data_IF_406006163385
#
_entry.id   IF_406006163385
#
_cell.length_a   1.000
_cell.length_b   1.000
_cell.length_c   1.000
_cell.angle_alpha   90.00
_cell.angle_beta   90.00
_cell.angle_gamma   90.00
#
_symmetry.space_group_name_H-M   'P 1'
#
loop_
_entity.id
_entity.type
_entity.pdbx_description
1 polymer ?
#
# COMPACT_ATOMS: atom_id res chain seq x y z
N UNK A 1 -5.72 -35.99 -17.32
CA UNK A 1 -4.73 -34.92 -18.09
C UNK A 1 -5.48 -33.48 -19.25
N UNK A 2 -5.19 -32.29 -18.27
CA UNK A 2 -5.73 -31.16 -19.24
C UNK A 2 -5.18 -31.57 -20.76
N UNK A 3 -6.26 -31.09 -21.59
CA UNK A 3 -5.76 -31.07 -22.85
C UNK A 3 -4.45 -29.99 -23.11
N UNK A 4 -3.44 -29.55 -23.70
CA UNK A 4 -2.26 -29.23 -23.04
C UNK A 4 -2.50 -27.53 -24.46
N UNK A 5 -3.33 -27.91 -25.03
CA UNK A 5 -4.29 -26.89 -25.81
C UNK A 5 -5.03 -25.94 -25.17
N UNK A 6 -5.42 -26.35 -23.84
CA UNK A 6 -6.33 -25.44 -23.26
C UNK A 6 -5.58 -24.89 -22.41
N UNK A 7 -4.06 -25.75 -21.85
CA UNK A 7 -3.48 -24.67 -21.05
C UNK A 7 -2.69 -23.71 -21.25
N UNK A 8 -2.10 -24.11 -22.99
CA UNK A 8 -1.57 -22.96 -23.97
C UNK A 8 -2.59 -21.82 -24.18
N UNK A 9 -4.01 -22.19 -24.50
CA UNK A 9 -4.86 -20.87 -24.70
C UNK A 9 -4.76 -20.30 -23.40
N UNK A 10 -5.23 -21.12 -22.06
CA UNK A 10 -4.91 -20.46 -20.78
C UNK A 10 -4.11 -18.96 -20.70
N UNK A 11 -2.44 -19.53 -20.99
CA UNK A 11 -1.25 -18.81 -20.98
C UNK A 11 -1.82 -17.87 -21.69
N UNK A 12 -2.19 -17.81 -22.89
CA UNK A 12 -2.13 -16.59 -24.20
C UNK A 12 -2.98 -15.86 -23.49
N UNK A 13 -4.57 -16.39 -23.18
CA UNK A 13 -5.38 -14.93 -22.69
C UNK A 13 -5.18 -14.66 -20.96
N UNK A 14 -4.32 -14.98 -21.18
CA UNK A 14 -3.89 -14.41 -19.46
C UNK A 14 -2.95 -12.86 -20.17
N UNK A 15 -1.69 -13.87 -20.62
CA UNK A 15 -0.44 -12.77 -21.51
C UNK A 15 -1.37 -11.73 -22.28
N UNK A 16 -2.34 -12.08 -22.58
CA UNK A 16 -3.20 -10.89 -23.75
C UNK A 16 -4.20 -9.28 -22.38
N UNK A 17 -4.31 -10.13 -21.31
CA UNK A 17 -5.16 -9.65 -20.65
C UNK A 17 -3.76 -8.54 -19.48
N UNK A 18 -2.78 -9.15 -19.24
CA UNK A 18 -1.65 -8.61 -18.18
C UNK A 18 -1.07 -7.54 -19.20
N UNK A 19 -1.48 -7.86 -21.01
CA UNK A 19 -0.71 -6.84 -21.69
C UNK A 19 -1.75 -5.65 -22.06
N UNK A 20 -2.53 -6.34 -21.78
CA UNK A 20 -3.83 -5.22 -22.01
C UNK A 20 -4.07 -4.07 -20.60
N UNK A 21 -3.63 -4.69 -20.08
CA UNK A 21 -3.59 -3.78 -18.63
C UNK A 21 -2.52 -2.51 -18.24
N UNK A 22 -1.13 -3.63 -18.72
CA UNK A 22 -0.22 -2.53 -18.25
C UNK A 22 0.43 -1.95 -19.27
N UNK A 23 0.23 -2.45 -20.71
CA UNK A 23 1.28 -1.51 -22.08
C UNK A 23 0.67 -0.42 -22.82
N UNK A 24 0.87 1.24 -23.12
CA UNK A 24 0.33 1.61 -23.76
C UNK A 24 -0.62 1.01 -24.77
N UNK A 25 -1.79 1.55 -25.14
CA UNK A 25 -2.37 1.51 -26.12
C UNK A 25 -1.88 1.61 -27.67
N UNK A 26 -1.51 1.00 -28.75
CA UNK A 26 -1.00 1.65 -30.00
C UNK A 26 0.71 1.33 -30.29
N UNK A 27 1.14 0.77 -29.17
CA UNK A 27 2.63 0.62 -29.90
C UNK A 27 2.96 -0.81 -29.66
N UNK A 28 3.69 -1.64 -30.72
CA UNK A 28 4.23 -2.87 -31.04
C UNK A 28 5.09 -2.71 -29.74
N UNK A 29 5.06 -2.38 -28.83
CA UNK A 29 6.38 -2.62 -27.91
C UNK A 29 6.12 -4.18 -27.33
N UNK A 30 7.07 -4.90 -27.80
CA UNK A 30 7.13 -6.05 -27.17
C UNK A 30 7.84 -5.81 -25.78
N UNK A 31 6.92 -6.76 -24.64
CA UNK A 31 7.16 -6.21 -23.00
C UNK A 31 8.59 -6.72 -23.18
N UNK A 32 9.21 -6.25 -22.11
CA UNK A 32 10.60 -6.36 -21.52
C UNK A 32 10.70 -7.54 -21.22
N UNK A 33 11.06 -8.78 -22.51
CA UNK A 33 11.24 -10.31 -22.31
C UNK A 33 12.11 -10.37 -20.97
N UNK A 34 12.81 -9.98 -20.31
CA UNK A 34 13.70 -10.38 -19.10
C UNK A 34 12.66 -9.28 -17.93
N UNK A 35 12.07 -9.94 -16.85
CA UNK A 35 11.79 -9.72 -15.71
C UNK A 35 10.18 -9.54 -15.63
N UNK A 36 9.35 -10.22 -16.65
CA UNK A 36 7.93 -10.50 -16.07
C UNK A 36 8.15 -11.74 -16.10
N UNK A 37 7.45 -12.15 -15.21
CA UNK A 37 7.55 -13.33 -14.65
C UNK A 37 5.88 -13.96 -14.78
N UNK A 38 5.12 -14.40 -15.75
CA UNK A 38 3.76 -14.74 -15.97
C UNK A 38 3.24 -16.01 -15.06
N UNK A 39 4.21 -16.53 -14.43
CA UNK A 39 3.46 -17.62 -13.56
C UNK A 39 3.41 -16.95 -12.65
N UNK A 40 3.83 -15.66 -11.82
CA UNK A 40 3.42 -15.89 -10.87
C UNK A 40 2.54 -14.49 -10.97
N UNK A 41 1.29 -14.47 -12.13
CA UNK A 41 0.10 -13.96 -12.76
C UNK A 41 -1.28 -15.55 -12.46
N UNK A 42 -1.00 -16.34 -11.92
CA UNK A 42 -2.26 -17.52 -12.25
C UNK A 42 -3.11 -16.86 -10.84
N UNK A 43 -2.38 -15.83 -9.77
CA UNK A 43 -3.26 -15.81 -8.78
C UNK A 43 -3.85 -14.08 -8.64
N UNK A 44 -3.19 -13.20 -9.68
CA UNK A 44 -4.13 -11.99 -10.21
C UNK A 44 -5.19 -12.45 -11.35
N UNK A 45 -4.82 -13.47 -12.37
CA UNK A 45 -5.82 -14.02 -13.53
C UNK A 45 -6.96 -14.74 -12.51
N UNK A 46 -6.81 -15.74 -11.16
CA UNK A 46 -7.97 -15.79 -10.54
C UNK A 46 -8.88 -15.25 -10.33
N UNK A 47 -7.71 -13.60 -9.36
CA UNK A 47 -8.99 -12.49 -9.63
C UNK A 47 -9.78 -12.26 -10.34
N UNK A 48 -9.40 -11.74 -11.49
CA UNK A 48 -9.51 -11.10 -12.71
C UNK A 48 -10.75 -12.19 -13.30
N UNK A 49 -10.45 -13.77 -13.41
CA UNK A 49 -11.65 -15.02 -13.34
C UNK A 49 -12.84 -14.83 -12.51
N UNK A 50 -12.54 -14.20 -11.05
CA UNK A 50 -13.51 -14.46 -10.20
C UNK A 50 -14.53 -13.14 -10.31
N UNK A 51 -14.11 -12.10 -10.45
CA UNK A 51 -14.50 -11.10 -10.64
C UNK A 51 -15.65 -11.05 -12.33
N UNK A 52 -14.77 -11.32 -13.26
CA UNK A 52 -15.53 -11.65 -14.61
C UNK A 52 -16.61 -12.53 -14.69
N UNK A 53 -16.26 -14.29 -13.92
CA UNK A 53 -17.56 -14.96 -13.66
C UNK A 53 -18.37 -14.30 -12.75
N UNK A 54 -18.46 -13.36 -11.93
CA UNK A 54 -19.61 -12.85 -10.93
C UNK A 54 -20.68 -12.24 -12.14
N UNK A 55 -19.92 -11.06 -12.97
CA UNK A 55 -20.81 -10.53 -13.95
C UNK A 55 -21.50 -11.33 -15.31
N UNK A 56 -20.42 -12.29 -15.56
CA UNK A 56 -20.94 -13.44 -16.72
C UNK A 56 -20.28 -12.84 -18.15
N UNK A 57 -20.82 -13.46 -19.07
CA UNK A 57 -20.07 -13.66 -20.41
C UNK A 57 -19.99 -12.02 -20.96
N UNK A 58 -18.96 -12.27 -21.63
CA UNK A 58 -18.75 -11.02 -22.55
C UNK A 58 -18.24 -9.66 -21.61
N UNK A 59 -18.14 -9.79 -20.46
CA UNK A 59 -17.63 -8.47 -19.30
C UNK A 59 -16.15 -8.11 -19.51
N UNK A 60 -15.59 -9.51 -19.41
CA UNK A 60 -13.88 -9.10 -19.88
C UNK A 60 -13.57 -8.17 -20.70
N UNK A 61 -13.86 -8.26 -21.91
CA UNK A 61 -13.68 -7.02 -23.15
C UNK A 61 -14.25 -5.84 -22.55
N UNK A 62 -15.05 -5.56 -21.76
CA UNK A 62 -15.72 -4.53 -21.72
C UNK A 62 -14.91 -3.81 -20.45
N UNK A 63 -14.40 -4.94 -19.52
CA UNK A 63 -13.49 -4.68 -17.82
C UNK A 63 -11.77 -3.73 -19.03
N UNK A 64 -11.32 -4.73 -20.04
CA UNK A 64 -10.64 -4.22 -20.36
C UNK A 64 -10.55 -2.85 -21.41
N UNK A 65 -11.45 -2.73 -21.96
CA UNK A 65 -11.62 -1.54 -22.74
C UNK A 65 -11.64 -0.65 -21.00
N UNK A 66 -12.86 -0.51 -20.49
CA UNK A 66 -12.58 0.72 -19.67
C UNK A 66 -11.15 0.84 -18.93
N UNK A 67 -10.56 -0.15 -19.02
CA UNK A 67 -9.17 0.43 -18.43
C UNK A 67 -8.31 0.72 -19.92
N UNK A 68 -8.73 0.37 -21.01
CA UNK A 68 -7.95 1.17 -21.89
C UNK A 68 -8.35 2.71 -22.48
N UNK A 69 -9.69 3.16 -21.85
CA UNK A 69 -9.92 4.07 -21.86
C UNK A 69 -9.37 5.19 -20.58
N UNK A 70 -9.63 4.56 -19.22
CA UNK A 70 -8.95 5.15 -18.15
C UNK A 70 -7.03 5.69 -18.50
N UNK A 71 -6.84 4.83 -19.07
CA UNK A 71 -5.31 4.66 -19.12
C UNK A 71 -5.04 5.98 -20.09
N UNK A 72 -5.99 6.00 -21.37
CA UNK A 72 -5.44 7.14 -22.72
C UNK A 72 -6.04 8.22 -21.71
N UNK A 73 -7.23 8.44 -21.03
CA UNK A 73 -7.60 9.63 -20.45
C UNK A 73 -7.59 9.77 -18.96
N UNK A 74 -6.41 9.86 -18.59
CA UNK A 74 -6.80 9.97 -16.89
C UNK A 74 -7.57 11.14 -16.36
N UNK A 75 -8.00 11.80 -16.68
CA UNK A 75 -8.26 13.05 -16.48
C UNK A 75 -10.45 12.53 -16.88
N UNK A 76 -11.00 11.62 -17.37
CA UNK A 76 -11.80 10.48 -17.53
C UNK A 76 -12.51 10.95 -16.24
N UNK A 77 -13.99 11.38 -16.25
CA UNK A 77 -15.08 11.47 -15.25
C UNK A 77 -15.59 10.03 -15.41
N UNK A 78 -16.18 9.98 -13.85
CA UNK A 78 -17.14 8.27 -13.98
C UNK A 78 -18.16 8.44 -15.10
N UNK A 79 -18.79 9.12 -15.46
CA UNK A 79 -20.19 9.58 -16.21
C UNK A 79 -19.67 9.63 -17.90
N UNK A 80 -18.12 9.94 -17.92
CA UNK A 80 -17.81 10.22 -19.59
C UNK A 80 -17.36 9.07 -19.90
N UNK A 81 -16.58 7.89 -18.80
CA UNK A 81 -16.12 6.40 -19.06
C UNK A 81 -17.93 6.07 -19.71
N UNK A 82 -18.56 6.16 -18.64
CA UNK A 82 -19.96 5.18 -18.72
C UNK A 82 -20.66 5.18 -20.34
N UNK A 83 -20.51 6.74 -20.75
CA UNK A 83 -20.78 6.90 -21.88
C UNK A 83 -20.00 6.18 -23.08
N UNK A 84 -19.06 6.97 -23.22
CA UNK A 84 -17.81 5.98 -23.64
C UNK A 84 -18.12 4.14 -24.21
N UNK A 85 -18.05 3.90 -22.98
CA UNK A 85 -18.16 2.11 -23.41
C UNK A 85 -19.98 1.69 -22.78
N UNK A 86 -20.27 2.65 -23.06
CA UNK A 86 -22.37 2.61 -23.38
C UNK A 86 -22.13 2.48 -25.02
N UNK A 87 -21.43 3.38 -25.81
CA UNK A 87 -21.72 3.48 -27.19
C UNK A 87 -21.01 2.16 -27.97
N UNK A 88 -19.81 1.75 -26.83
CA UNK A 88 -18.89 0.20 -27.32
C UNK A 88 -20.11 -1.07 -27.28
N UNK A 89 -20.15 -0.91 -25.94
CA UNK A 89 -21.23 -2.24 -25.50
C UNK A 89 -22.94 -1.86 -24.76
N UNK A 90 -23.46 -1.63 -25.93
CA UNK A 90 -25.21 -1.48 -25.81
C UNK A 90 -25.63 -2.73 -25.20
N UNK A 91 -25.10 -3.83 -25.21
CA UNK A 91 -25.85 -4.78 -25.01
C UNK A 91 -25.13 -5.33 -23.18
N UNK A 92 -24.50 -4.48 -22.75
CA UNK A 92 -23.95 -4.71 -21.00
C UNK A 92 -24.25 -3.37 -20.16
N UNK A 93 -25.11 -2.65 -20.79
CA UNK A 93 -25.34 -1.22 -19.95
C UNK A 93 -26.23 -1.24 -18.86
N UNK A 94 -26.99 -2.36 -17.97
CA UNK A 94 -26.96 -3.05 -16.99
C UNK A 94 -25.44 -3.44 -15.83
N UNK A 95 -24.36 -3.91 -16.75
CA UNK A 95 -23.56 -4.44 -15.98
C UNK A 95 -22.03 -3.66 -16.63
N UNK A 96 -22.54 -2.26 -16.98
CA UNK A 96 -21.66 -1.71 -17.25
C UNK A 96 -20.98 -1.07 -15.92
N UNK A 97 -21.70 -0.18 -15.20
CA UNK A 97 -21.28 -0.05 -13.94
C UNK A 97 -20.34 -0.78 -12.94
N UNK A 98 -20.94 -2.16 -12.78
CA UNK A 98 -20.06 -3.32 -12.59
C UNK A 98 -18.99 -3.80 -13.06
N UNK A 99 -19.11 -3.53 -14.17
CA UNK A 99 -17.58 -3.24 -15.07
C UNK A 99 -16.41 -2.23 -14.98
N UNK A 100 -16.87 -1.13 -14.70
CA UNK A 100 -16.02 -0.15 -14.27
C UNK A 100 -15.53 -0.17 -12.79
N UNK A 101 -16.15 -0.14 -12.04
CA UNK A 101 -15.59 -1.48 -10.55
C UNK A 101 -14.80 -2.05 -10.66
N UNK A 102 -14.85 -3.25 -11.52
CA UNK A 102 -14.17 -4.33 -11.75
C UNK A 102 -12.37 -4.18 -12.69
N UNK A 103 -12.58 -3.00 -13.21
CA UNK A 103 -11.83 -2.30 -14.16
C UNK A 103 -10.86 -1.24 -12.96
N UNK A 104 -11.62 -1.05 -12.18
CA UNK A 104 -10.47 0.00 -11.18
C UNK A 104 -10.41 -0.73 -10.21
N UNK A 105 -10.58 -2.04 -9.88
CA UNK A 105 -10.62 -2.74 -8.67
C UNK A 105 -8.52 -3.33 -9.27
N UNK A 106 -9.59 -4.45 -10.37
CA UNK A 106 -7.92 -5.04 -10.83
C UNK A 106 -6.92 -4.30 -11.28
N UNK A 107 -7.81 -2.81 -11.98
CA UNK A 107 -6.16 -1.96 -12.54
C UNK A 107 -5.86 -1.30 -11.26
N UNK A 108 -6.13 -0.90 -10.60
CA UNK A 108 -5.62 0.08 -9.42
C UNK A 108 -5.52 -0.48 -8.05
N UNK A 109 -6.02 -1.65 -7.93
CA UNK A 109 -5.99 -2.36 -6.52
C UNK A 109 -7.22 -1.84 -5.45
N UNK A 110 -7.97 -0.70 -6.21
CA UNK A 110 -8.79 0.00 -4.83
C UNK A 110 -9.58 -0.94 -5.07
N UNK A 111 -10.26 -0.92 -3.74
CA UNK A 111 -11.58 -1.33 -3.44
C UNK A 111 -13.15 -0.32 -3.82
N UNK A 112 -13.46 -0.34 -4.76
CA UNK A 112 -14.57 0.49 -5.61
C UNK A 112 -15.88 -0.18 -5.03
N UNK A 113 -16.29 -0.95 -3.89
CA UNK A 113 -17.56 -1.63 -4.26
C UNK A 113 -18.72 -0.99 -4.20
N UNK A 114 -19.49 -1.43 -4.59
CA UNK A 114 -20.96 -0.30 -4.83
C UNK A 114 -21.70 -0.36 -3.32
N UNK A 115 -22.23 0.35 -2.71
CA UNK A 115 -22.81 0.34 -1.73
C UNK A 115 -23.71 -0.23 -1.34
N UNK A 116 -24.49 -0.92 -2.04
CA UNK A 116 -25.89 -1.44 -2.13
C UNK A 116 -25.27 -3.15 -1.84
N UNK A 117 -24.36 -3.06 -1.83
CA UNK A 117 -24.25 -5.08 -1.05
C UNK A 117 -24.46 -5.16 -0.27
N UNK A 118 -25.85 -6.33 0.05
CA UNK A 118 -26.35 -5.97 1.19
C UNK A 118 -25.84 -6.80 2.42
N UNK A 119 -25.49 -5.89 3.76
CA UNK A 119 -25.61 -6.57 5.07
C UNK A 119 -24.71 -7.78 5.63
N UNK A 120 -24.11 -7.85 4.77
CA UNK A 120 -23.79 -9.47 5.39
C UNK A 120 -22.31 -10.02 5.41
N UNK A 121 -21.34 -9.61 4.79
CA UNK A 121 -20.18 -9.29 4.88
C UNK A 121 -19.51 -7.90 6.10
N UNK A 122 -19.07 -8.68 7.06
CA UNK A 122 -18.24 -7.68 7.96
C UNK A 122 -16.70 -7.10 7.58
N UNK A 123 -16.78 -6.92 6.14
CA UNK A 123 -15.61 -6.54 5.78
C UNK A 123 -15.70 -5.21 5.96
N UNK A 124 -15.14 -4.40 7.12
CA UNK A 124 -14.90 -2.98 7.85
C UNK A 124 -14.39 -1.97 7.02
N UNK A 125 -13.64 -2.36 6.01
CA UNK A 125 -12.68 -1.52 4.52
C UNK A 125 -13.79 -0.79 4.57
N UNK A 126 -13.27 0.95 4.86
CA UNK A 126 -13.91 2.20 4.12
C UNK A 126 -14.22 1.87 2.63
N UNK A 127 -15.38 1.77 1.77
CA UNK A 127 -15.25 1.53 1.00
C UNK A 127 -15.38 3.01 -0.24
N UNK A 128 -14.53 2.69 -0.97
CA UNK A 128 -13.88 3.96 -1.96
C UNK A 128 -15.32 4.23 -3.14
N UNK A 129 -15.96 5.52 -2.56
CA UNK A 129 -17.07 5.54 -4.21
C UNK A 129 -16.21 6.41 -4.80
N UNK A 130 -16.26 6.21 -6.01
CA UNK A 130 -15.75 7.01 -7.67
C UNK A 130 -16.95 8.14 -7.57
N UNK A 131 -16.92 9.45 -7.35
CA UNK A 131 -18.03 9.94 -7.67
C UNK A 131 -18.42 10.28 -9.41
N UNK A 132 -19.33 10.21 -9.82
CA UNK A 132 -20.03 10.64 -11.56
C UNK A 132 -19.27 11.57 -12.21
N UNK A 133 -19.13 12.40 -11.36
CA UNK A 133 -18.34 13.93 -12.24
C UNK A 133 -16.94 14.25 -11.54
N UNK A 134 -16.62 12.75 -10.80
CA UNK A 134 -14.89 12.91 -10.42
C UNK A 134 -14.08 12.62 -11.12
N UNK A 135 -12.80 13.13 -11.36
CA UNK A 135 -11.91 12.73 -11.97
C UNK A 135 -11.39 11.21 -12.10
N UNK A 136 -10.67 10.77 -12.88
CA UNK A 136 -10.20 9.56 -12.23
C UNK A 136 -8.92 9.71 -11.70
N UNK A 137 -8.16 10.54 -11.98
CA UNK A 137 -6.60 11.04 -11.14
C UNK A 137 -7.14 11.67 -9.61
N UNK A 138 -8.64 12.45 -9.51
CA UNK A 138 -8.66 12.91 -8.09
C UNK A 138 -8.85 12.25 -7.41
N UNK A 139 -9.53 10.68 -7.82
CA UNK A 139 -10.19 10.14 -7.32
C UNK A 139 -9.17 8.97 -6.37
N UNK A 140 -8.45 8.52 -7.74
CA UNK A 140 -6.81 7.94 -7.13
C UNK A 140 -6.36 8.68 -6.02
N UNK A 141 -6.08 10.00 -6.34
CA UNK A 141 -5.25 11.09 -5.59
C UNK A 141 -5.83 11.03 -3.95
N UNK A 142 -7.25 11.25 -4.07
CA UNK A 142 -8.30 11.10 -2.34
C UNK A 142 -7.69 9.80 -1.98
N UNK A 143 -7.75 8.95 -3.01
CA UNK A 143 -7.53 7.61 -2.21
C UNK A 143 -6.22 7.07 -1.51
N UNK A 144 -4.80 7.35 -1.96
CA UNK A 144 -4.01 7.30 -1.17
C UNK A 144 -3.33 8.62 -0.72
N UNK A 145 -3.79 10.22 -0.63
CA UNK A 145 -4.03 11.13 0.18
C UNK A 145 -4.98 11.58 1.15
N UNK A 146 -5.66 11.09 1.78
CA UNK A 146 -6.97 11.34 2.52
C UNK A 146 -6.73 12.70 3.02
N UNK A 147 -7.84 14.09 3.01
CA UNK A 147 -7.39 15.35 3.75
C UNK A 147 -6.83 15.87 2.63
N UNK A 148 -5.98 15.68 1.95
CA UNK A 148 -5.78 16.69 1.02
C UNK A 148 -6.42 17.41 -0.15
N UNK A 149 -6.30 18.65 -0.60
CA UNK A 149 -6.61 19.12 -1.65
C UNK A 149 -6.13 18.37 -3.08
N UNK A 150 -7.25 18.09 -4.20
CA UNK A 150 -6.68 17.21 -5.09
C UNK A 150 -5.76 17.74 -5.87
N UNK A 151 -4.97 18.81 -5.55
CA UNK A 151 -3.80 19.19 -6.35
C UNK A 151 -2.28 18.50 -6.16
N UNK A 152 -2.54 17.94 -7.28
CA UNK A 152 -1.49 17.06 -7.85
C UNK A 152 0.48 17.68 -6.94
N UNK A 153 0.54 16.96 -6.07
CA UNK A 153 2.12 17.43 -5.32
C UNK A 153 2.64 17.42 -5.75
N UNK A 154 3.99 18.55 -6.14
CA UNK A 154 4.64 18.63 -6.51
C UNK A 154 5.77 17.87 -5.65
N UNK A 155 6.64 16.90 -5.42
CA UNK A 155 7.19 15.94 -4.50
C UNK A 155 7.71 16.48 -3.43
N UNK A 156 8.29 17.62 -3.79
CA UNK A 156 8.88 19.26 -3.09
C UNK A 156 8.21 19.56 -2.09
N UNK A 157 6.55 19.95 -2.57
CA UNK A 157 6.12 21.04 -2.20
C UNK A 157 5.16 21.40 -0.42
N UNK A 158 5.52 19.68 0.08
CA UNK A 158 3.95 19.17 0.81
C UNK A 158 4.82 18.88 2.49
N UNK A 159 5.75 19.57 2.60
CA UNK A 159 6.49 19.19 4.34
C UNK A 159 7.13 20.59 4.72
N UNK A 160 6.38 21.13 6.17
CA UNK A 160 7.75 21.75 5.99
C UNK A 160 8.66 21.68 6.71
N UNK A 161 10.24 21.94 6.88
CA UNK A 161 11.54 21.58 6.91
C UNK A 161 11.13 21.17 8.60
N UNK A 162 10.45 21.60 9.46
CA UNK A 162 10.13 21.44 10.84
C UNK A 162 9.32 20.23 10.39
N UNK A 163 8.21 19.97 10.09
CA UNK A 163 7.40 18.88 9.82
C UNK A 163 8.36 17.56 9.48
N UNK A 164 8.95 17.61 8.68
CA UNK A 164 10.16 16.75 8.17
C UNK A 164 11.39 16.11 9.56
N UNK A 165 11.69 17.15 10.29
CA UNK A 165 12.29 16.81 11.66
C UNK A 165 11.79 16.45 12.81
N UNK A 166 10.01 16.94 12.79
CA UNK A 166 9.49 16.34 13.72
C UNK A 166 9.36 14.96 13.43
N UNK A 167 8.47 14.42 11.98
CA UNK A 167 8.46 12.99 11.58
C UNK A 167 9.91 12.33 11.93
N UNK A 168 10.74 12.94 11.68
CA UNK A 168 12.13 12.21 12.16
C UNK A 168 12.82 11.76 13.08
N UNK A 169 12.17 12.61 14.13
CA UNK A 169 12.49 12.60 15.70
C UNK A 169 11.54 11.77 15.79
N UNK A 170 10.04 11.76 15.89
CA UNK A 170 9.27 10.75 15.95
C UNK A 170 9.55 9.17 15.84
N UNK A 171 9.88 9.38 14.52
CA UNK A 171 10.16 7.78 14.15
C UNK A 171 11.52 7.39 14.61
N UNK A 172 12.44 8.12 15.26
CA UNK A 172 14.09 7.59 15.89
C UNK A 172 13.50 7.21 17.20
N UNK A 173 12.33 8.33 17.77
CA UNK A 173 12.43 7.58 18.97
C UNK A 173 11.34 6.01 18.96
N UNK A 174 10.62 5.74 18.20
CA UNK A 174 9.76 4.58 18.16
C UNK A 174 10.94 3.80 18.10
N UNK A 175 11.90 4.05 17.01
CA UNK A 175 12.45 2.62 16.54
C UNK A 175 13.31 2.47 17.80
N UNK A 176 13.86 3.13 18.60
CA UNK A 176 14.92 3.06 19.45
C UNK A 176 14.48 2.64 20.92
N UNK A 177 13.28 2.27 20.60
CA UNK A 177 11.99 1.62 21.82
C UNK A 177 11.84 0.16 21.37
N UNK A 178 11.74 0.26 19.80
CA UNK A 178 11.70 -1.33 19.48
C UNK A 178 13.01 -2.32 19.75
N UNK A 179 12.28 -3.19 20.95
CA UNK A 179 13.51 -4.07 21.25
C UNK A 179 14.38 -5.25 20.10
N UNK A 180 13.11 -5.24 19.10
CA UNK A 180 13.07 -6.16 18.04
C UNK A 180 12.67 -5.66 16.78
N UNK A 181 12.89 -5.67 15.52
CA UNK A 181 12.85 -5.44 14.22
C UNK A 181 11.00 -5.40 14.05
N UNK A 182 10.60 -4.54 13.76
CA UNK A 182 9.31 -4.43 13.52
C UNK A 182 8.40 -5.90 12.11
N UNK A 183 9.06 -6.47 12.08
CA UNK A 183 8.51 -7.24 11.11
C UNK A 183 7.38 -8.65 11.17
N UNK A 184 6.55 -8.72 10.14
CA UNK A 184 5.13 -10.02 10.32
C UNK A 184 5.51 -10.91 11.47
N UNK A 185 6.67 -11.43 11.46
CA UNK A 185 7.28 -12.85 11.99
C UNK A 185 6.69 -12.11 13.83
N UNK A 186 7.73 -10.96 14.16
CA UNK A 186 7.52 -10.59 15.28
C UNK A 186 6.12 -9.69 15.91
N UNK A 187 5.46 -9.21 14.77
CA UNK A 187 4.28 -8.58 14.68
C UNK A 187 3.25 -9.79 14.95
N UNK A 188 2.88 -11.09 14.66
CA UNK A 188 2.25 -11.70 14.93
C UNK A 188 2.79 -13.31 16.32
N UNK A 189 4.11 -12.77 17.05
CA UNK A 189 3.71 -13.47 18.35
C UNK A 189 3.14 -12.50 19.22
N UNK A 190 3.04 -11.35 18.88
CA UNK A 190 2.09 -10.48 19.69
C UNK A 190 0.63 -11.05 19.76
N UNK A 191 -0.03 -11.88 20.75
CA UNK A 191 -0.88 -12.71 20.52
C UNK A 191 -2.56 -11.89 19.96
N UNK A 192 -2.69 -10.41 20.41
CA UNK A 192 -3.25 -9.78 19.49
C UNK A 192 -3.48 -9.14 18.15
N UNK A 193 -2.21 -9.08 17.99
CA UNK A 193 -2.04 -8.53 16.44
C UNK A 193 -2.06 -9.56 15.30
N UNK A 194 -2.89 -9.44 14.78
CA UNK A 194 -3.49 -10.34 13.53
C UNK A 194 -2.83 -10.14 12.22
N UNK A 195 -2.45 -10.40 11.17
CA UNK A 195 -1.90 -10.15 9.90
C UNK A 195 -3.05 -10.89 9.15
N UNK A 196 -3.89 -9.68 8.33
CA UNK A 196 -4.71 -10.18 7.37
C UNK A 196 -4.20 -9.84 5.87
N UNK A 197 -4.94 -10.25 4.91
CA UNK A 197 -4.03 -10.17 3.58
C UNK A 197 -4.91 -9.29 2.76
N UNK A 198 -4.65 -8.39 2.08
CA UNK A 198 -5.81 -7.34 1.68
C UNK A 198 -5.23 -7.67 0.11
N UNK A 199 -6.00 -7.30 -0.62
CA UNK A 199 -5.80 -7.33 -2.00
C UNK A 199 -5.70 -5.95 -2.61
N UNK A 200 -5.95 -5.24 -1.38
CA UNK A 200 -6.68 -3.66 -2.12
C UNK A 200 -5.23 -2.79 -1.49
N UNK A 201 -4.76 -2.13 -2.06
CA UNK A 201 -3.48 -0.99 -1.78
C UNK A 201 -3.42 0.05 -0.93
N UNK A 202 -4.63 0.70 -1.18
CA UNK A 202 -4.69 1.64 -0.13
C UNK A 202 -5.21 1.07 1.09
N UNK A 203 -5.46 -0.39 1.13
CA UNK A 203 -5.74 -0.84 2.63
C UNK A 203 -4.30 -1.63 3.26
N UNK A 204 -3.38 -1.29 2.45
CA UNK A 204 -1.99 -2.17 2.80
C UNK A 204 -1.15 -1.42 4.28
N UNK A 205 -1.03 -1.79 5.18
CA UNK A 205 -0.64 -1.42 6.68
C UNK A 205 -1.95 -0.71 7.25
N UNK A 206 -2.78 -0.20 6.89
CA UNK A 206 -3.96 -0.18 7.58
C UNK A 206 -4.42 -0.82 9.14
N UNK A 207 -4.45 -0.39 10.08
CA UNK A 207 -4.56 -1.26 11.52
C UNK A 207 -6.34 -0.85 11.93
N UNK A 208 -6.54 -1.54 12.14
CA UNK A 208 -8.03 -1.67 12.60
C UNK A 208 -7.70 -2.03 14.47
N UNK A 209 -7.84 -0.76 15.06
CA UNK A 209 -7.64 -1.36 16.61
C UNK A 209 -8.61 -2.00 17.62
N UNK A 210 -10.10 -2.05 16.66
CA UNK A 210 -11.03 -3.15 17.15
C UNK A 210 -10.74 -4.99 17.44
N UNK A 211 -10.15 -5.35 16.45
CA UNK A 211 -9.66 -5.72 15.72
C UNK A 211 -8.10 -6.70 16.06
N UNK A 212 -7.55 -5.54 16.29
CA UNK A 212 -5.87 -5.49 16.58
C UNK A 212 -5.36 -6.13 14.62
N UNK A 213 -6.19 -5.98 13.59
CA UNK A 213 -5.66 -6.53 12.78
C UNK A 213 -5.04 -5.95 11.54
N UNK A 214 -3.59 -6.16 11.22
CA UNK A 214 -2.74 -5.39 10.27
C UNK A 214 -3.17 -5.79 9.01
N UNK A 215 -3.33 -5.26 8.08
CA UNK A 215 -4.10 -5.57 6.74
C UNK A 215 -2.33 -5.29 5.79
N UNK A 216 -2.20 -6.46 4.97
CA UNK A 216 -0.85 -6.06 4.50
C UNK A 216 -1.63 -7.40 2.97
N UNK A 217 -0.80 -6.36 2.29
CA UNK A 217 -1.18 -6.15 0.66
C UNK A 217 -0.46 -7.50 0.19
N UNK A 218 -1.29 -8.73 -0.48
CA UNK A 218 -0.62 -9.95 -1.05
C UNK A 218 -0.28 -9.96 -2.29
N UNK A 219 -0.36 -8.83 -3.14
CA UNK A 219 0.25 -9.01 -5.00
C UNK A 219 1.32 -8.41 -5.11
N UNK A 220 2.40 -8.84 -4.05
CA UNK A 220 4.09 -8.10 -4.74
C UNK A 220 4.75 -7.82 -5.98
N UNK A 221 4.64 -8.97 -6.66
CA UNK A 221 4.86 -9.19 -7.76
C UNK A 221 4.18 -8.20 -8.74
N UNK A 222 2.72 -7.89 -8.48
CA UNK A 222 1.99 -7.07 -9.34
C UNK A 222 2.84 -5.30 -8.69
N UNK A 223 3.33 -5.27 -7.95
CA UNK A 223 3.50 -3.61 -7.34
C UNK A 223 5.51 -3.48 -8.39
N UNK A 224 5.38 -5.20 -7.89
CA UNK A 224 7.36 -4.80 -8.81
C UNK A 224 6.75 -4.78 -10.52
N UNK A 225 6.45 -5.22 -10.86
CA UNK A 225 6.11 -5.22 -11.91
C UNK A 225 5.13 -3.74 -12.97
N UNK A 226 4.50 -3.18 -12.25
CA UNK A 226 4.07 -1.95 -11.88
C UNK A 226 5.16 -0.91 -12.05
N UNK A 227 6.05 -1.22 -11.18
CA UNK A 227 7.36 -0.26 -10.70
C UNK A 227 8.98 -0.37 -11.98
N UNK A 228 8.32 -1.12 -12.40
CA UNK A 228 9.46 -1.71 -13.35
C UNK A 228 8.47 -0.95 -14.61
N UNK A 229 7.51 -1.57 -15.01
CA UNK A 229 6.85 -0.52 -16.16
C UNK A 229 6.59 0.87 -16.08
N UNK A 230 6.72 1.16 -15.08
CA UNK A 230 6.70 3.05 -14.89
C UNK A 230 8.40 3.77 -15.08
N UNK A 231 9.04 2.95 -14.70
CA UNK A 231 10.74 3.16 -14.80
C UNK A 231 11.30 3.30 -16.39
N UNK A 232 10.68 2.07 -16.72
CA UNK A 232 10.95 1.63 -17.71
C UNK A 232 10.18 2.94 -18.86
N UNK A 233 8.96 3.31 -18.68
CA UNK A 233 8.38 4.39 -19.97
C UNK A 233 8.74 5.36 -19.13
N UNK A 234 9.14 5.92 -17.86
CA UNK A 234 9.92 6.90 -17.62
C UNK A 234 11.18 7.06 -18.67
N UNK A 235 12.24 6.04 -18.44
CA UNK A 235 12.95 6.13 -19.85
C UNK A 235 13.17 6.07 -20.88
N UNK A 236 12.23 5.69 -21.84
CA UNK A 236 11.23 5.85 -23.00
C UNK A 236 11.48 7.09 -23.42
N UNK A 237 10.68 8.08 -22.32
CA UNK A 237 10.37 9.67 -22.52
C UNK A 237 11.65 10.49 -22.20
N UNK A 238 12.13 10.00 -21.56
CA UNK A 238 13.54 10.58 -21.31
C UNK A 238 14.61 10.44 -22.98
N UNK A 239 14.51 9.26 -23.20
CA UNK A 239 15.11 9.07 -24.24
C UNK A 239 14.66 9.36 -25.79
N UNK A 240 13.55 9.66 -26.07
CA UNK A 240 12.85 10.17 -26.84
C UNK A 240 12.52 12.10 -26.87
N UNK A 241 13.03 12.72 -25.38
CA UNK A 241 13.65 13.78 -25.55
C UNK A 241 14.87 14.17 -25.70
N UNK A 242 15.40 13.41 -25.38
CA UNK A 242 17.33 13.65 -25.62
C UNK A 242 17.13 13.36 -27.41
N UNK A 243 16.65 12.49 -27.82
CA UNK A 243 16.83 12.49 -29.31
C UNK A 243 16.10 13.23 -29.77
N UNK A 244 15.06 14.24 -29.40
CA UNK A 244 14.39 15.46 -30.06
C UNK A 244 15.53 16.84 -29.59
N UNK A 245 16.45 17.00 -28.52
CA UNK A 245 17.14 17.58 -28.48
C UNK A 245 18.73 17.45 -28.88
N UNK A 246 19.01 16.54 -29.56
CA UNK A 246 20.08 16.50 -30.54
C UNK A 246 19.67 16.43 -32.06
N UNK A 247 18.44 16.34 -32.19
CA UNK A 247 17.82 16.39 -33.76
C UNK A 247 18.25 18.16 -33.84
N UNK A 248 17.32 18.58 -32.42
CA UNK A 248 17.56 20.49 -33.03
C UNK A 248 18.68 21.37 -32.75
N UNK A 249 19.78 20.28 -31.85
CA UNK A 249 21.20 21.06 -32.09
C UNK A 249 21.95 20.58 -32.87
N UNK A 250 21.50 19.09 -34.20
CA UNK A 250 22.28 18.67 -34.67
C UNK A 250 21.88 18.96 -35.99
N UNK A 251 20.67 20.62 -36.10
CA UNK A 251 20.29 21.71 -37.57
C UNK A 251 22.02 22.13 -37.21
N UNK A 252 22.99 22.11 -38.06
CA UNK A 252 24.06 22.57 -37.78
C UNK A 252 24.29 24.47 -37.99
N UNK A 253 24.70 25.20 -37.89
CA UNK A 253 24.97 26.99 -38.02
C UNK A 253 24.48 27.04 -39.26
N UNK A 254 22.81 28.14 -39.04
CA UNK A 254 22.13 28.79 -40.18
C UNK A 254 23.08 29.29 -41.33
N UNK A 255 23.34 28.99 -42.19
CA UNK A 255 24.07 29.36 -42.93
C UNK A 255 24.14 30.87 -43.18
N UNK A 256 25.28 31.60 -43.00
CA UNK A 256 25.44 33.02 -42.63
C UNK A 256 24.64 33.90 -44.11
N UNK A 257 23.64 34.14 -44.24
CA UNK A 257 22.76 34.72 -44.94
C UNK A 257 24.34 36.28 -44.99
N UNK A 258 25.19 36.00 -45.94
CA UNK A 258 25.56 37.08 -46.10
C UNK A 258 25.02 37.92 -47.13
N UNK A 259 25.01 39.61 -46.79
CA UNK A 259 25.04 40.97 -47.42
C UNK A 259 24.59 40.46 -49.04
N UNK A 260 23.44 41.68 -48.64
CA UNK A 260 23.21 42.80 -49.47
C UNK A 260 21.94 43.46 -49.57
N UNK A 261 21.66 44.45 -49.21
CA UNK A 261 20.18 45.68 -49.62
C UNK A 261 20.03 46.39 -48.82
N UNK A 262 21.03 47.53 -48.49
CA UNK A 262 20.36 48.99 -47.79
C UNK A 262 18.95 49.57 -47.96
N UNK A 263 18.47 50.10 -46.94
CA UNK A 263 17.36 51.08 -47.56
C UNK A 263 17.26 52.01 -46.11
N UNK A 264 16.95 53.16 -46.23
CA UNK A 264 17.42 54.38 -45.18
C UNK A 264 16.36 54.59 -44.27
N UNK A 265 17.07 55.39 -42.68
CA UNK A 265 16.17 55.93 -42.06
C UNK A 265 15.34 56.67 -42.48
N UNK A 266 13.75 56.41 -41.85
CA UNK A 266 12.75 57.60 -41.79
C UNK A 266 12.00 57.25 -40.15
N UNK A 267 11.87 58.02 -39.21
CA UNK A 267 10.92 58.97 -38.53
C UNK A 267 9.52 57.92 -38.40
N UNK A 268 8.81 58.64 -37.52
CA UNK A 268 8.58 59.49 -36.51
C UNK A 268 7.07 59.07 -35.72
N UNK A 269 7.60 59.65 -34.37
CA UNK A 269 6.42 60.27 -33.06
C UNK A 269 4.90 59.23 -34.06
N UNK A 270 4.50 58.90 -32.70
CA UNK A 270 3.07 59.30 -31.92
C UNK A 270 2.39 58.15 -31.41
N UNK A 271 2.15 58.40 -29.88
CA UNK A 271 1.18 59.11 -28.67
C UNK A 271 0.33 59.13 -29.21
N UNK A 272 -1.21 58.66 -28.68
CA UNK A 272 -2.49 58.68 -28.60
C UNK A 272 -2.97 57.63 -27.49
N UNK A 273 -3.89 58.65 -26.85
CA UNK A 273 -4.44 58.34 -25.51
C UNK A 273 -5.98 57.73 -25.51
N UNK A 274 -6.60 57.24 -24.85
CA UNK A 274 -7.76 57.21 -24.34
C UNK A 274 -8.80 56.66 -25.55
N UNK A 275 -10.08 56.67 -25.21
CA UNK A 275 -11.33 56.65 -25.22
C UNK A 275 -12.10 55.99 -24.77
N UNK A 276 -13.13 55.73 -23.43
CA UNK A 276 -14.05 54.54 -23.11
C UNK A 276 -15.41 54.30 -24.53
N UNK A 277 -15.79 53.15 -23.97
CA UNK A 277 -17.43 52.75 -24.23
C UNK A 277 -17.46 51.84 -23.61
N UNK A 278 -19.11 52.30 -22.68
CA UNK A 278 -19.97 51.80 -21.89
C UNK A 278 -20.19 50.00 -22.25
N UNK A 279 -20.97 49.89 -21.05
CA UNK A 279 -21.53 48.16 -21.12
C UNK A 279 -22.55 48.26 -21.88
N UNK A 280 -22.66 47.20 -22.68
CA UNK A 280 -24.11 46.42 -22.90
C UNK A 280 -24.13 44.76 -22.28
N UNK A 281 -24.51 44.33 -21.35
CA UNK A 281 -25.44 43.49 -21.43
C UNK A 281 -25.70 42.55 -22.76
N UNK A 282 -25.31 41.32 -23.12
CA UNK A 282 -25.86 40.45 -23.56
C UNK A 282 -25.06 39.09 -23.12
N UNK A 283 -26.18 38.21 -22.58
CA UNK A 283 -25.85 36.60 -22.86
C UNK A 283 -24.27 35.89 -23.86
N UNK A 284 -23.74 34.61 -23.27
CA UNK A 284 -23.18 33.68 -24.12
C UNK A 284 -21.74 33.78 -23.41
N UNK A 285 -21.65 32.70 -22.08
CA UNK A 285 -20.38 32.35 -21.82
C UNK A 285 -20.61 30.51 -21.66
N UNK A 286 -20.17 29.85 -22.69
CA UNK A 286 -19.36 28.78 -22.74
C UNK A 286 -18.56 28.91 -23.67
N UNK A 287 -17.13 29.97 -23.52
CA UNK A 287 -15.97 29.91 -23.89
C UNK A 287 -14.65 29.03 -23.53
N UNK A 288 -14.93 28.34 -24.00
CA UNK A 288 -13.67 27.46 -24.00
C UNK A 288 -12.28 28.35 -24.10
N UNK A 289 -11.48 28.20 -23.30
CA UNK A 289 -10.41 29.60 -22.66
C UNK A 289 -9.16 29.00 -23.70
N UNK A 290 -9.18 29.49 -24.43
CA UNK A 290 -8.15 29.50 -25.74
C UNK A 290 -7.57 30.85 -25.91
N UNK A 291 -6.22 30.67 -24.78
CA UNK A 291 -5.25 31.58 -24.42
C UNK A 291 -4.97 31.68 -23.11
N UNK A 292 -4.18 30.51 -22.49
CA UNK A 292 -3.27 30.92 -21.62
C UNK A 292 -2.50 29.74 -21.54
N UNK A 293 -0.56 30.03 -22.22
CA UNK A 293 0.24 29.42 -22.18
C UNK A 293 0.69 27.98 -22.48
N UNK A 294 0.60 27.99 -23.97
CA UNK A 294 1.44 26.35 -24.44
C UNK A 294 2.55 26.06 -23.61
N UNK A 295 3.07 26.48 -22.74
CA UNK A 295 4.53 26.08 -21.86
C UNK A 295 4.21 25.60 -21.02
N UNK A 296 4.64 23.96 -21.11
CA UNK A 296 4.63 23.05 -20.23
C UNK A 296 2.64 22.33 -19.63
N UNK A 297 2.56 21.47 -21.36
CA UNK A 297 2.06 20.35 -21.24
C UNK A 297 2.41 19.82 -20.64
N UNK A 298 2.61 19.25 -19.17
CA UNK A 298 3.01 18.37 -18.48
C UNK A 298 2.63 17.09 -18.94
N UNK A 299 3.12 16.22 -19.35
CA UNK A 299 2.72 14.94 -19.86
C UNK A 299 2.08 14.12 -18.40
N UNK A 300 0.72 14.03 -18.53
CA UNK A 300 0.31 13.46 -17.73
C UNK A 300 0.57 12.29 -17.58
N UNK A 301 0.99 11.92 -16.12
CA UNK A 301 1.45 10.28 -15.66
C UNK A 301 0.82 9.31 -16.65
N UNK A 302 1.64 8.24 -16.82
CA UNK A 302 0.82 7.31 -17.96
C UNK A 302 0.29 6.20 -16.93
N UNK A 303 0.61 6.24 -15.83
CA UNK A 303 -0.34 5.65 -14.54
C UNK A 303 -1.32 6.10 -13.71
N UNK A 304 -2.09 5.88 -12.64
CA UNK A 304 -2.59 7.23 -12.42
C UNK A 304 -1.91 7.27 -10.73
N UNK A 305 -1.60 5.68 -10.24
CA UNK A 305 -1.18 5.80 -8.52
C UNK A 305 0.38 6.55 -9.35
N UNK A 306 0.54 7.32 -8.26
CA UNK A 306 2.42 7.90 -8.14
C UNK A 306 3.58 6.71 -8.26
N UNK A 307 4.41 7.03 -8.49
CA UNK A 307 5.71 5.95 -8.58
C UNK A 307 6.37 5.55 -7.15
N UNK A 308 6.27 6.64 -6.72
CA UNK A 308 6.82 6.74 -5.34
C UNK A 308 6.00 5.93 -4.47
N UNK A 309 4.73 5.71 -4.33
CA UNK A 309 3.77 5.09 -3.63
C UNK A 309 3.55 3.48 -3.78
N UNK A 310 3.93 3.44 -4.96
CA UNK A 310 4.70 1.89 -5.16
C UNK A 310 5.72 1.47 -5.09
N UNK A 311 6.94 1.66 -4.81
CA UNK A 311 7.66 1.67 -4.42
C UNK A 311 7.96 1.99 -3.26
N UNK A 312 7.38 2.97 -2.46
CA UNK A 312 7.17 2.74 -1.04
C UNK A 312 6.50 1.65 -0.72
N UNK A 313 5.55 1.36 -1.09
CA UNK A 313 4.48 -0.06 -0.88
C UNK A 313 5.53 -1.43 -0.86
N UNK A 314 6.14 -1.30 -1.95
CA UNK A 314 7.22 -2.58 -2.45
C UNK A 314 8.49 -2.71 -1.24
N UNK A 315 8.67 -1.68 -0.81
CA UNK A 315 9.79 -1.43 0.33
C UNK A 315 9.10 -1.42 1.89
N UNK A 316 7.84 -1.28 2.37
CA UNK A 316 7.33 -1.56 3.11
C UNK A 316 6.82 -3.26 3.40
N UNK A 317 6.81 -3.90 2.43
CA UNK A 317 6.59 -5.31 1.90
C UNK A 317 8.06 -6.16 2.75
N UNK A 318 9.49 -5.48 2.00
CA UNK A 318 10.36 -5.73 2.36
C UNK A 318 11.17 -5.80 3.72
N UNK A 319 10.41 -4.71 4.65
CA UNK A 319 10.77 -4.12 5.78
C UNK A 319 9.53 -5.60 6.94
N UNK A 320 8.33 -5.76 6.46
CA UNK A 320 7.66 -6.50 7.08
C UNK A 320 8.40 -8.12 6.86
N UNK A 321 9.07 -8.55 5.80
CA UNK A 321 8.89 -9.46 5.23
C UNK A 321 10.23 -9.94 4.93
N UNK A 322 11.83 -9.46 5.54
CA UNK A 322 12.97 -9.67 5.00
C UNK A 322 13.62 -10.80 4.74
N UNK A 323 14.10 -10.84 3.43
CA UNK A 323 14.43 -12.45 2.39
C UNK A 323 15.75 -13.18 3.64
N UNK A 324 16.57 -11.84 4.07
CA UNK A 324 17.28 -12.58 4.33
C UNK A 324 17.45 -13.39 6.05
N UNK A 325 15.68 -13.19 6.69
CA UNK A 325 15.52 -13.88 8.09
C UNK A 325 14.67 -15.27 7.72
N UNK A 326 15.40 -16.45 8.00
CA UNK A 326 14.60 -17.39 8.08
C UNK A 326 13.31 -16.97 8.66
N UNK A 327 12.78 -16.57 9.85
CA UNK A 327 11.62 -17.02 10.25
C UNK A 327 10.54 -16.02 9.84
N UNK A 328 10.92 -15.39 8.74
CA UNK A 328 10.12 -14.98 7.59
C UNK A 328 9.94 -15.84 6.94
N UNK A 329 10.61 -16.74 6.03
CA UNK A 329 10.74 -17.83 5.38
C UNK A 329 9.40 -18.58 5.76
N UNK A 330 9.66 -19.34 7.22
CA UNK A 330 9.29 -19.77 8.07
C UNK A 330 7.79 -19.82 7.93
N UNK A 331 7.72 -18.64 8.44
CA UNK A 331 6.02 -17.70 8.49
C UNK A 331 5.49 -17.88 7.41
N UNK A 332 6.02 -17.37 6.24
CA UNK A 332 5.21 -16.97 5.42
C UNK A 332 4.75 -18.58 4.44
N UNK A 333 5.97 -20.22 4.62
CA UNK A 333 5.65 -21.14 4.58
C UNK A 333 4.38 -21.72 5.33
N UNK A 334 4.63 -21.59 6.56
CA UNK A 334 3.76 -22.06 7.46
C UNK A 334 1.91 -21.82 7.12
N UNK A 335 2.17 -19.98 7.32
CA UNK A 335 0.92 -18.85 7.34
C UNK A 335 0.17 -19.53 5.79
N UNK A 336 0.95 -20.07 4.58
CA UNK A 336 0.13 -20.03 3.44
C UNK A 336 0.52 -21.30 2.65
N UNK A 337 -0.26 -22.22 2.62
CA UNK A 337 -0.05 -23.42 1.87
C UNK A 337 0.34 -23.74 0.29
N UNK A 338 0.45 -22.65 -0.64
CA UNK A 338 1.19 -22.46 -1.35
C UNK A 338 1.21 -21.43 -1.66
N UNK A 339 2.19 -20.89 -2.73
CA UNK A 339 2.77 -20.05 -3.46
C UNK A 339 2.51 -18.90 -2.70
N UNK A 340 3.18 -18.18 -2.08
CA UNK A 340 3.98 -16.98 -1.80
C UNK A 340 5.23 -16.36 -2.76
N UNK A 341 5.22 -16.05 -4.11
CA UNK A 341 6.21 -15.46 -4.61
C UNK A 341 6.93 -14.14 -4.13
N UNK A 342 6.28 -13.86 -2.84
CA UNK A 342 6.85 -12.64 -2.10
C UNK A 342 8.57 -12.84 -2.10
N UNK A 343 8.88 -13.73 -1.67
CA UNK A 343 10.50 -14.14 -1.82
C UNK A 343 11.03 -14.09 -2.94
N UNK A 344 10.62 -14.58 -3.63
CA UNK A 344 12.00 -14.73 -5.20
C UNK A 344 12.07 -13.19 -5.48
N UNK A 345 10.69 -12.01 -5.35
CA UNK A 345 11.33 -10.52 -6.12
C UNK A 345 11.77 -10.10 -4.52
N UNK A 346 12.10 -10.78 -3.44
CA UNK A 346 12.85 -9.51 -2.14
C UNK A 346 14.36 -9.45 -2.76
N UNK A 347 14.81 -10.14 -3.76
CA UNK A 347 16.27 -9.84 -3.95
C UNK A 347 16.93 -8.87 -4.25
N UNK A 348 15.80 -7.60 -4.67
CA UNK A 348 16.46 -6.57 -5.43
C UNK A 348 17.16 -5.34 -4.53
N UNK A 349 16.78 -5.14 -3.56
CA UNK A 349 17.09 -3.85 -2.38
C UNK A 349 18.17 -4.12 -1.77
N UNK A 350 19.19 -2.96 -1.51
CA UNK A 350 20.76 -3.06 -1.34
C UNK A 350 20.35 -3.54 0.29
N UNK A 351 21.91 -3.48 0.78
CA UNK A 351 22.23 -4.02 1.99
C UNK A 351 21.56 -3.09 3.30
N UNK A 352 21.03 -2.32 3.05
CA UNK A 352 21.13 -1.14 4.41
C UNK A 352 19.03 -1.46 4.31
N UNK A 353 18.74 -2.50 5.75
CA UNK A 353 17.41 -2.15 6.19
C UNK A 353 16.87 -0.28 6.24
N UNK A 354 15.36 -0.64 5.69
CA UNK A 354 15.05 0.97 5.31
C UNK A 354 14.63 0.98 7.27
N UNK A 355 14.66 2.47 7.39
CA UNK A 355 14.19 2.85 8.44
C UNK A 355 12.39 3.59 8.63
N UNK A 356 12.29 3.43 9.62
CA UNK A 356 10.89 3.99 9.26
C UNK A 356 10.55 5.75 9.13
N UNK A 357 11.71 6.13 9.58
CA UNK A 357 11.40 7.70 8.53
C UNK A 357 12.00 7.64 7.38
N UNK A 358 11.87 6.49 6.04
CA UNK A 358 12.39 6.31 5.55
C UNK A 358 11.11 6.11 4.02
N UNK A 359 9.86 6.19 4.83
CA UNK A 359 9.10 5.80 4.55
C UNK A 359 8.17 7.23 4.62
N UNK A 360 7.24 7.23 3.54
CA UNK A 360 6.16 8.85 3.21
C UNK A 360 5.13 8.73 3.22
N UNK A 361 4.54 8.00 2.74
CA UNK A 361 3.04 7.45 2.30
C UNK A 361 2.51 6.34 3.48
N UNK A 362 3.28 5.47 3.65
CA UNK A 362 3.03 4.89 4.79
C UNK A 362 3.68 4.50 6.52
N UNK A 363 4.01 5.96 6.37
CA UNK A 363 4.63 6.34 8.00
C UNK A 363 4.02 6.40 9.24
N UNK A 364 2.71 6.97 9.11
CA UNK A 364 2.37 7.28 9.74
C UNK A 364 1.33 5.56 10.22
N UNK A 365 1.16 5.05 9.38
CA UNK A 365 0.41 3.74 9.23
C UNK A 365 1.51 2.48 9.78
N UNK A 366 2.40 2.47 10.04
CA UNK A 366 3.71 1.46 10.79
C UNK A 366 4.65 2.34 11.70
N UNK A 367 4.05 4.07 12.31
CA UNK A 367 3.68 4.29 13.29
C UNK A 367 3.13 4.01 13.96
N UNK A 368 1.89 3.80 14.16
CA UNK A 368 0.45 3.32 14.30
C UNK A 368 0.90 1.48 14.83
N UNK A 369 1.54 1.19 14.13
CA UNK A 369 1.52 -0.52 14.44
C UNK A 369 3.02 -0.43 15.28
N UNK A 370 3.80 -0.01 15.15
CA UNK A 370 4.83 0.12 16.03
C UNK A 370 4.57 0.58 17.06
N UNK A 371 3.84 1.70 17.82
CA UNK A 371 3.49 2.32 18.64
C UNK A 371 1.96 1.21 19.40
N UNK A 372 1.69 0.41 18.25
CA UNK A 372 0.52 -0.94 18.88
C UNK A 372 0.74 -1.76 19.30
N UNK A 373 2.36 -1.96 18.73
CA UNK A 373 3.47 -3.45 19.24
C UNK A 373 4.27 -2.74 20.35
N UNK A 374 4.47 -1.36 20.72
CA UNK A 374 5.11 -0.80 21.77
C UNK A 374 4.01 -0.80 23.39
N UNK A 375 2.75 -1.04 23.21
CA UNK A 375 1.71 -1.12 24.19
C UNK A 375 1.91 -2.27 25.04
N UNK A 376 2.22 -1.88 26.45
CA UNK A 376 2.03 -2.90 27.23
C UNK A 376 0.60 -4.01 27.20
N UNK A 377 0.61 -4.96 27.23
CA UNK A 377 -0.25 -6.11 27.45
C UNK A 377 -1.24 -5.25 28.45
N UNK A 378 -2.84 -4.95 28.18
CA UNK A 378 -3.53 -4.42 28.76
C UNK A 378 -4.55 -5.67 29.68
N UNK A 379 -4.31 -7.10 29.35
CA UNK A 379 -5.36 -7.99 29.79
C UNK A 379 -4.53 -9.32 30.14
N UNK A 380 -4.49 -9.81 31.22
CA UNK A 380 -3.58 -10.89 32.02
C UNK A 380 -3.65 -12.04 31.05
N UNK A 381 -4.84 -12.43 30.07
CA UNK A 381 -4.82 -13.36 29.25
C UNK A 381 -3.32 -13.11 28.17
N UNK A 382 -3.53 -11.79 27.71
CA UNK A 382 -2.11 -11.29 26.51
C UNK A 382 -0.98 -11.17 27.18
N UNK A 383 -0.62 -10.76 28.61
CA UNK A 383 0.46 -11.45 29.62
C UNK A 383 1.36 -12.35 29.46
N UNK A 384 0.47 -13.45 29.64
CA UNK A 384 0.32 -14.60 29.53
C UNK A 384 0.95 -15.43 28.24
N UNK A 385 0.61 -14.78 27.43
CA UNK A 385 1.37 -15.37 26.15
C UNK A 385 1.89 -14.31 25.10
N UNK A 386 2.32 -13.41 25.81
CA UNK A 386 3.55 -12.45 25.09
C UNK A 386 4.83 -12.79 25.59
N UNK A 387 5.07 -13.27 24.18
CA UNK A 387 6.47 -13.96 24.23
C UNK A 387 7.66 -13.02 23.02
N UNK A 388 7.20 -11.45 22.84
CA UNK A 388 8.06 -10.67 22.43
C UNK A 388 9.90 -10.44 22.94
N UNK A 389 9.84 -10.71 24.10
CA UNK A 389 10.82 -10.85 24.72
C UNK A 389 11.43 -11.92 25.71
N UNK A 390 11.98 -12.88 25.34
CA UNK A 390 12.11 -13.89 25.93
C UNK A 390 12.37 -13.97 27.20
N UNK A 391 13.31 -13.04 27.77
CA UNK A 391 14.20 -13.39 28.71
C UNK A 391 13.23 -12.43 29.59
N UNK A 392 12.49 -11.16 28.82
CA UNK A 392 11.19 -11.00 30.31
C UNK A 392 10.29 -11.74 30.28
N UNK A 393 9.54 -12.53 29.68
CA UNK A 393 8.93 -14.06 30.30
C UNK A 393 9.40 -14.66 30.62
N UNK A 394 10.16 -15.21 30.68
CA UNK A 394 11.02 -15.76 31.56
C UNK A 394 11.15 -15.36 32.77
N UNK A 395 11.61 -14.45 32.93
CA UNK A 395 11.66 -13.34 34.37
C UNK A 395 10.58 -13.49 35.01
N UNK A 396 9.12 -13.19 34.27
CA UNK A 396 8.00 -13.26 35.04
C UNK A 396 7.68 -14.49 35.44
N UNK A 397 7.81 -15.56 34.95
CA UNK A 397 6.94 -16.72 34.98
C UNK A 397 8.30 -17.29 36.40
N UNK A 398 9.39 -17.44 36.38
CA UNK A 398 10.53 -17.35 37.29
C UNK A 398 9.93 -16.53 38.82
N UNK A 399 9.64 -15.25 38.47
CA UNK A 399 9.21 -14.61 39.59
C UNK A 399 7.97 -14.85 40.09
N UNK A 400 6.89 -15.41 39.45
CA UNK A 400 5.52 -16.24 39.62
C UNK A 400 6.26 -17.48 40.77
N UNK A 401 6.58 -18.20 40.09
CA UNK A 401 6.81 -19.60 40.54
C UNK A 401 7.73 -19.52 41.76
N UNK A 402 8.76 -18.26 42.19
CA UNK A 402 9.24 -18.36 43.82
C UNK A 402 8.17 -17.53 44.31
N UNK A 403 6.92 -16.99 43.98
CA UNK A 403 6.63 -16.23 44.76
C UNK A 403 5.50 -17.11 45.63
N UNK A 404 4.79 -18.60 44.03
CA UNK A 404 3.99 -19.64 45.19
C UNK A 404 5.39 -20.24 45.78
N UNK A 405 5.79 -20.70 45.79
CA UNK A 405 7.10 -21.82 46.68
C UNK A 405 6.97 -20.61 47.89
N UNK A 406 7.32 -19.50 47.62
CA UNK A 406 7.35 -19.06 49.10
C UNK A 406 6.35 -18.73 49.99
N UNK A 407 4.99 -19.10 49.49
CA UNK A 407 3.61 -18.59 49.87
C UNK A 407 3.47 -19.84 50.71
N UNK A 408 3.60 -21.36 49.97
CA UNK A 408 3.98 -22.11 50.25
C UNK A 408 4.69 -22.74 51.51
N UNK A 409 5.71 -22.15 51.93
CA UNK A 409 6.53 -22.40 52.87
C UNK A 409 6.34 -21.57 54.15
N UNK A 410 5.78 -20.58 53.82
CA UNK A 410 4.86 -19.12 54.98
C UNK A 410 3.79 -20.32 55.37
N UNK A 411 2.61 -20.66 54.66
CA UNK A 411 1.98 -21.74 55.07
C UNK A 411 2.21 -22.51 56.32
N UNK A 412 3.25 -23.58 55.56
CA UNK A 412 3.90 -24.55 55.84
C UNK A 412 4.16 -24.03 57.63
N UNK A 413 5.25 -23.29 57.42
CA UNK A 413 5.68 -22.39 58.73
C UNK A 413 4.53 -22.26 60.10
N UNK A 414 3.52 -21.56 59.25
CA UNK A 414 2.64 -21.06 60.01
C UNK A 414 1.55 -21.98 61.10
N UNK A 415 1.53 -22.99 60.34
CA UNK A 415 0.73 -24.48 60.64
C UNK A 415 1.81 -25.11 61.43
N UNK A 416 3.19 -25.14 61.48
CA UNK A 416 3.93 -25.52 62.48
C UNK A 416 4.25 -25.01 63.43
N UNK A 417 4.35 -23.86 63.47
CA UNK A 417 4.13 -22.89 64.58
C UNK A 417 3.04 -22.99 65.46
N UNK A 418 1.54 -23.09 64.69
CA UNK A 418 0.52 -23.26 65.66
C UNK A 418 0.42 -24.27 66.41
N UNK A 419 1.01 -25.78 65.24
CA UNK A 419 1.19 -26.92 65.87
C UNK A 419 1.84 -26.81 67.49
N UNK A 420 3.27 -26.31 67.25
CA UNK A 420 4.08 -26.18 68.58
C UNK A 420 3.68 -25.41 69.62
N UNK A 421 2.86 -24.30 69.22
CA UNK A 421 2.05 -23.73 70.51
C UNK A 421 1.11 -24.28 70.80
N UNK A 422 0.28 -25.36 70.62
CA UNK A 422 -0.71 -25.81 70.65
C UNK A 422 0.10 -27.30 71.92
N UNK A 423 0.72 -27.43 71.43
CA UNK A 423 1.94 -28.84 72.26
C UNK A 423 2.70 -28.30 73.16
N UNK A 424 2.45 -26.84 73.52
CA UNK A 424 2.99 -26.23 74.61
C UNK A 424 2.04 -25.47 75.52
N UNK A 425 1.18 -25.38 75.29
CA UNK A 425 -0.03 -25.04 76.00
C UNK A 425 -0.47 -26.38 76.96
N UNK A 426 -1.06 -27.57 75.80
CA UNK A 426 -1.10 -28.68 76.57
C UNK A 426 -0.05 -29.74 77.03
N UNK A 427 1.13 -29.56 77.75
CA UNK A 427 2.04 -30.64 78.12
C UNK A 427 1.77 -32.26 78.08
N UNK A 428 1.92 -33.62 77.45
CA UNK A 428 1.32 -34.30 77.88
C UNK A 428 1.62 -34.55 79.41
N UNK A 429 0.32 -34.55 79.79
CA UNK A 429 0.99 -34.99 81.79
C UNK A 429 1.93 -36.70 81.70
N UNK A 430 3.21 -36.22 82.23
CA UNK A 430 3.83 -37.01 82.47
C UNK A 430 3.00 -38.36 83.22
N UNK A 431 2.62 -39.05 82.78
CA UNK A 431 2.37 -40.33 83.59
C UNK A 431 3.57 -40.95 83.94
N UNK A 432 2.95 -40.91 85.64
CA UNK A 432 3.91 -41.05 86.55
C UNK A 432 5.45 -42.20 86.56
N UNK A 433 6.55 -41.86 86.25
CA UNK A 433 7.53 -41.98 85.98
C UNK A 433 7.92 -42.70 87.40
N UNK A 434 7.42 -44.67 87.38
CA UNK A 434 8.07 -45.29 88.56
C UNK A 434 9.61 -45.00 88.42
N UNK A 435 10.55 -44.55 89.47
CA UNK A 435 11.48 -44.04 89.55
C UNK A 435 12.28 -45.68 89.75
N UNK A 436 13.17 -45.61 89.01
CA UNK A 436 14.06 -46.76 89.32
C UNK A 436 15.11 -46.92 90.40
N UNK A 437 14.66 -47.79 91.75
CA UNK A 437 15.59 -47.69 92.85
C UNK A 437 16.40 -48.87 92.56
N UNK A 438 17.51 -48.22 92.75
CA UNK A 438 19.26 -48.57 92.37
C UNK A 438 19.53 -49.77 93.62
N UNK A 439 20.57 -50.84 93.40
CA UNK A 439 20.79 -51.23 94.33
C UNK A 439 21.83 -50.71 95.82
#
# INVERSE_FOLDING_TARGET
MADQTEVEAGIQKGERIIARLFLPAGDDLELPREGFNLRTYDRFLALFDFETNALGAGCDEAILDAVSVMRANIAVTRGDLHTQLSAIHEHLEDKLEHAIHCAVRIWLMINTRPARFDGTAMDLSPVQSWGENQRLCDFVYGVFYPGRPASYPTPSDNYTEQELSDIATESAQIQTRLTHPLTAVNLSRYPKVHIHWTRYLPEHLQFEHNFKDVNVFEHKQWLADAVALLEWHAEQEAQKVARRRSAEEGLGPIPHLNDQGGIPADNDSTLATDTAATPSTTDTYITATTGTDAATVQALPPFPIPLEVLKEALLTLDYLFPPDEKPTTEFLRRRHNRNFDILEVTSSSGPTKPRLRDFRYYHDRLVEIAQEYLNPPRDWSTVWSDNRNPVQFWTFWFGLLILIITLIFGVMATVLAGLQYGAAIHPPENGGGSEPRGP
#
